data_IF_112306583922
#
_entry.id   IF_112306583922
#
_cell.length_a   1.000
_cell.length_b   1.000
_cell.length_c   1.000
_cell.angle_alpha   90.00
_cell.angle_beta   90.00
_cell.angle_gamma   90.00
#
_symmetry.space_group_name_H-M   'P 1'
#
loop_
_entity.id
_entity.type
_entity.pdbx_description
1 polymer ?
#
# COMPACT_ATOMS: atom_id res chain seq x y z
N UNK A 1 9.70 0.76 5.59
CA UNK A 1 8.67 0.34 4.43
C UNK A 1 7.37 0.36 5.17
N UNK A 2 6.71 1.33 4.90
CA UNK A 2 5.20 1.04 5.20
C UNK A 2 4.28 0.60 4.44
N UNK A 3 3.39 -0.44 5.09
CA UNK A 3 2.55 -1.76 4.24
C UNK A 3 1.34 -1.11 4.18
N UNK A 4 0.87 -0.31 2.90
CA UNK A 4 -0.48 -0.38 2.29
C UNK A 4 -1.34 -2.04 1.80
N UNK A 5 -2.62 -1.72 2.04
CA UNK A 5 -3.49 -3.13 1.33
C UNK A 5 -4.02 -2.46 0.07
N UNK A 6 -3.91 -3.27 -0.71
CA UNK A 6 -4.59 -2.76 -2.08
C UNK A 6 -5.97 -3.37 -2.74
N UNK A 7 -6.70 -3.13 -2.14
CA UNK A 7 -8.44 -3.63 -1.83
C UNK A 7 -9.33 -2.97 -1.50
N UNK A 8 -10.28 -2.93 -2.12
CA UNK A 8 -11.53 -2.03 -1.38
C UNK A 8 -12.36 -3.81 -0.77
N UNK A 9 -12.29 -4.43 -0.47
CA UNK A 9 -12.13 -5.75 0.35
C UNK A 9 -12.42 -5.18 1.98
N UNK A 10 -13.52 -4.88 2.64
CA UNK A 10 -13.48 -4.28 3.70
C UNK A 10 -12.85 -5.81 4.53
N UNK A 11 -13.43 -6.84 4.59
CA UNK A 11 -12.94 -8.36 5.48
C UNK A 11 -11.53 -8.34 5.07
N UNK A 12 -10.55 -8.67 3.59
CA UNK A 12 -9.09 -8.59 3.84
C UNK A 12 -8.76 -8.17 4.51
N UNK A 13 -8.89 -6.47 4.66
CA UNK A 13 -8.18 -5.00 4.87
C UNK A 13 -8.58 -5.45 6.22
N UNK A 14 -9.54 -6.11 6.98
CA UNK A 14 -10.03 -6.01 8.46
C UNK A 14 -8.49 -7.12 8.99
N UNK A 15 -8.40 -8.11 8.37
CA UNK A 15 -7.75 -9.95 8.68
C UNK A 15 -6.27 -9.45 8.51
N UNK A 16 -6.00 -8.20 7.44
CA UNK A 16 -4.68 -8.06 7.74
C UNK A 16 -4.28 -7.34 8.66
N UNK A 17 -5.12 -6.25 9.20
CA UNK A 17 -5.08 -5.42 10.18
C UNK A 17 -4.50 -5.81 11.40
N UNK A 18 -5.64 -6.69 11.50
CA UNK A 18 -5.81 -7.99 12.91
C UNK A 18 -4.10 -8.61 12.97
N UNK A 19 -3.11 -9.18 12.11
CA UNK A 19 -2.25 -9.28 11.85
C UNK A 19 -1.27 -8.26 12.07
N UNK A 20 -1.50 -6.82 12.22
CA UNK A 20 -0.24 -6.06 12.34
C UNK A 20 0.26 -5.26 11.06
N UNK A 21 -0.49 -5.80 9.99
CA UNK A 21 0.39 -5.33 8.33
C UNK A 21 -0.31 -4.52 7.57
N UNK A 22 -0.92 -3.78 8.28
CA UNK A 22 -1.94 -2.49 7.97
C UNK A 22 -1.20 -0.78 8.36
N UNK A 23 -0.53 -0.32 7.49
CA UNK A 23 -0.38 1.24 7.80
C UNK A 23 -1.12 2.19 6.84
N UNK A 24 -1.83 1.94 6.46
CA UNK A 24 -2.77 2.28 4.93
C UNK A 24 -3.68 1.35 4.33
N UNK A 25 -4.32 1.94 3.34
CA UNK A 25 -5.23 1.03 2.49
C UNK A 25 -5.00 2.25 0.85
N UNK A 26 -4.78 1.25 -0.05
CA UNK A 26 -5.19 1.93 -1.45
C UNK A 26 -6.28 1.96 -2.11
N UNK A 27 -7.34 2.36 -2.54
CA UNK A 27 -8.33 1.89 -3.46
C UNK A 27 -7.93 2.44 -4.91
N UNK A 28 -9.25 2.14 -5.78
CA UNK A 28 -9.15 2.76 -7.32
C UNK A 28 -10.84 2.01 -7.66
N UNK A 29 -11.32 2.73 -8.45
CA UNK A 29 -12.27 2.59 -8.97
C UNK A 29 -13.08 1.19 -9.33
N UNK A 30 -11.44 0.77 -10.10
CA UNK A 30 -11.98 -1.07 -9.97
C UNK A 30 -11.75 -1.84 -9.53
N UNK A 31 -11.32 -2.00 -7.94
CA UNK A 31 -11.40 -2.36 -6.64
C UNK A 31 -12.77 -1.83 -6.08
N UNK A 32 -12.98 -0.90 -6.05
CA UNK A 32 -14.72 -0.42 -5.29
C UNK A 32 -15.70 -1.15 -5.61
N UNK A 33 -15.79 -1.15 -7.70
CA UNK A 33 -16.98 -1.43 -8.32
C UNK A 33 -16.89 -3.00 -8.03
N UNK A 34 -16.08 -3.83 -8.24
CA UNK A 34 -15.60 -5.34 -7.62
C UNK A 34 -16.81 -5.57 -6.29
N UNK A 35 -16.36 -4.85 -5.34
CA UNK A 35 -17.49 -5.21 -4.04
C UNK A 35 -18.59 -4.95 -4.09
N UNK A 36 -19.36 -4.48 -5.35
CA UNK A 36 -20.58 -4.15 -5.43
C UNK A 36 -21.55 -3.24 -4.56
N UNK A 37 -20.87 -2.83 -3.76
CA UNK A 37 -21.24 -2.08 -2.37
C UNK A 37 -21.03 -0.29 -3.13
N UNK A 38 -21.97 0.36 -1.25
CA UNK A 38 -21.68 2.08 -1.77
C UNK A 38 -20.12 2.01 -1.45
N UNK A 39 -19.86 3.10 -2.81
CA UNK A 39 -18.07 3.59 -1.87
C UNK A 39 -17.86 3.90 -0.47
N UNK A 40 -18.77 5.19 -0.14
CA UNK A 40 -18.42 5.85 0.63
C UNK A 40 -18.96 5.00 2.05
N UNK A 41 -19.71 4.37 2.11
CA UNK A 41 -20.01 3.04 3.18
C UNK A 41 -18.95 1.98 3.78
N UNK A 42 -18.27 1.64 2.49
CA UNK A 42 -16.91 0.83 2.12
C UNK A 42 -15.63 1.71 3.01
N UNK A 43 -15.74 2.83 2.68
CA UNK A 43 -14.65 3.80 3.10
C UNK A 43 -14.96 4.50 4.50
N UNK A 44 -16.13 4.61 5.14
CA UNK A 44 -16.12 4.58 6.21
C UNK A 44 -15.90 3.83 7.27
N UNK A 45 -16.38 2.28 6.92
CA UNK A 45 -15.66 0.78 7.60
C UNK A 45 -14.47 0.93 7.78
N UNK A 46 -13.54 0.76 6.99
CA UNK A 46 -12.04 0.89 6.67
C UNK A 46 -11.57 2.00 7.40
N UNK A 47 -11.50 3.21 7.15
CA UNK A 47 -11.50 4.31 8.14
C UNK A 47 -11.92 4.06 10.16
N UNK A 48 -12.51 2.97 10.21
CA UNK A 48 -13.38 3.09 11.83
C UNK A 48 -12.12 2.45 12.31
N UNK A 49 -11.40 1.47 11.63
CA UNK A 49 -10.68 0.78 12.29
C UNK A 49 -9.11 1.38 11.88
N UNK A 50 -8.65 1.27 10.47
CA UNK A 50 -7.39 1.76 9.68
C UNK A 50 -7.36 3.01 10.15
N UNK A 51 -6.10 3.67 10.74
CA UNK A 51 -5.81 5.31 10.94
C UNK A 51 -4.73 5.28 10.51
N UNK A 52 -4.04 4.98 9.00
CA UNK A 52 -2.98 5.25 8.70
C UNK A 52 -3.61 5.86 7.27
N UNK A 53 -3.27 6.35 6.25
CA UNK A 53 -3.97 7.10 5.15
C UNK A 53 -4.45 6.06 4.15
N UNK A 54 -5.96 6.57 3.86
CA UNK A 54 -6.68 5.97 2.73
C UNK A 54 -6.68 6.48 1.52
N UNK A 55 -5.96 5.76 0.33
CA UNK A 55 -6.31 6.27 -0.98
C UNK A 55 -7.93 6.15 -1.74
N UNK A 56 -8.50 7.46 -1.71
CA UNK A 56 -9.25 7.79 -2.79
C UNK A 56 -9.59 8.55 -3.71
N UNK A 57 -9.73 7.95 -4.71
CA UNK A 57 -9.90 8.20 -6.53
C UNK A 57 -10.91 9.16 -6.92
N UNK A 58 -10.28 10.78 -7.30
CA UNK A 58 -10.78 11.65 -8.17
C UNK A 58 -10.67 10.91 -9.52
N UNK A 59 -12.36 11.16 -9.99
CA UNK A 59 -12.67 10.52 -11.16
C UNK A 59 -12.79 11.05 -12.57
N UNK A 60 -12.84 12.81 -12.12
CA UNK A 60 -12.71 13.39 -12.97
C UNK A 60 -11.72 13.77 -14.01
N UNK A 61 -11.81 14.18 -15.17
CA UNK A 61 -10.54 14.65 -16.65
C UNK A 61 -9.93 16.12 -16.32
N UNK A 62 -10.65 17.22 -16.02
CA UNK A 62 -10.40 18.72 -15.95
C UNK A 62 -10.07 18.97 -14.35
N UNK A 63 -9.53 19.79 -14.32
CA UNK A 63 -9.18 20.31 -12.87
C UNK A 63 -10.32 20.90 -11.96
N UNK A 64 -11.49 21.48 -12.45
CA UNK A 64 -12.88 21.76 -11.57
C UNK A 64 -13.31 20.53 -11.46
N UNK A 65 -13.23 19.83 -11.95
CA UNK A 65 -13.81 18.09 -11.30
C UNK A 65 -13.32 17.74 -10.60
N UNK A 66 -12.00 17.38 -11.03
CA UNK A 66 -10.99 16.94 -9.74
C UNK A 66 -11.00 18.01 -8.58
N UNK A 67 -10.56 18.98 -8.46
CA UNK A 67 -10.72 19.98 -7.11
C UNK A 67 -12.25 19.79 -6.38
N UNK A 68 -13.27 19.81 -7.79
CA UNK A 68 -14.31 19.44 -6.40
C UNK A 68 -14.62 18.06 -6.11
N UNK A 69 -14.15 17.17 -6.41
CA UNK A 69 -13.81 15.63 -5.86
C UNK A 69 -13.10 15.54 -4.89
N UNK A 70 -11.88 16.34 -4.89
CA UNK A 70 -10.79 15.63 -3.65
C UNK A 70 -11.66 16.49 -2.57
N UNK A 71 -11.70 17.62 -2.70
CA UNK A 71 -12.78 18.55 -1.65
C UNK A 71 -13.51 17.41 -0.90
N UNK A 72 -14.96 17.03 -1.42
CA UNK A 72 -15.45 16.27 -1.09
C UNK A 72 -15.04 14.63 -0.41
N UNK A 73 -14.37 14.23 -1.10
CA UNK A 73 -13.64 12.91 -0.81
C UNK A 73 -12.85 13.16 0.30
N UNK A 74 -12.26 14.77 0.43
CA UNK A 74 -11.49 14.64 2.19
C UNK A 74 -12.50 14.96 3.20
N UNK A 75 -13.35 15.61 2.92
CA UNK A 75 -14.59 15.64 3.65
C UNK A 75 -15.15 14.41 4.25
N UNK A 76 -14.68 13.40 3.61
CA UNK A 76 -15.33 11.72 4.11
C UNK A 76 -14.95 11.63 5.47
N UNK A 77 -13.69 11.74 5.34
CA UNK A 77 -12.79 10.59 6.19
C UNK A 77 -11.26 11.79 6.94
N UNK A 78 -10.98 11.72 8.08
CA UNK A 78 -9.77 12.41 8.79
C UNK A 78 -8.19 12.06 8.26
N UNK A 79 -8.61 10.36 7.17
CA UNK A 79 -7.27 10.04 7.10
C UNK A 79 -7.42 9.68 5.43
N UNK A 80 -7.73 10.66 4.77
CA UNK A 80 -7.96 10.63 3.57
C UNK A 80 -6.59 11.03 2.93
N UNK A 81 -6.44 10.06 1.23
CA UNK A 81 -5.39 11.23 0.42
C UNK A 81 -5.78 11.22 -1.19
N UNK A 82 -6.03 12.14 -1.51
CA UNK A 82 -6.67 11.78 -2.39
C UNK A 82 -5.91 11.55 -4.18
N UNK A 83 -5.94 10.54 -4.68
CA UNK A 83 -6.00 9.81 -5.52
C UNK A 83 -5.78 10.92 -7.10
N UNK A 84 -4.68 11.49 -7.56
CA UNK A 84 -5.15 11.81 -8.59
C UNK A 84 -4.52 11.64 -9.62
N UNK A 85 -4.94 11.38 -11.00
CA UNK A 85 -4.02 10.51 -12.11
C UNK A 85 -2.67 11.74 -12.44
N UNK A 86 -1.92 11.08 -13.31
CA UNK A 86 -0.59 11.87 -13.76
C UNK A 86 -0.96 12.91 -14.78
N UNK A 87 -1.38 14.01 -15.02
CA UNK A 87 -1.73 14.55 -15.78
C UNK A 87 -1.57 16.37 -15.48
N UNK A 88 -1.53 17.21 -16.59
CA UNK A 88 -1.30 18.60 -16.33
C UNK A 88 -2.69 18.96 -15.32
N UNK A 89 -4.00 18.61 -15.53
CA UNK A 89 -4.90 18.78 -15.15
C UNK A 89 -4.95 18.63 -13.40
N UNK A 90 -4.34 17.33 -13.13
CA UNK A 90 -4.13 16.87 -12.50
C UNK A 90 -2.72 17.05 -11.56
N UNK A 91 -1.62 17.57 -12.00
CA UNK A 91 -1.04 18.40 -11.03
C UNK A 91 -1.31 19.99 -10.52
N UNK A 92 -2.12 20.50 -11.88
CA UNK A 92 -2.62 21.74 -10.92
C UNK A 92 -3.47 21.57 -9.82
N UNK A 93 -3.73 20.28 -10.21
CA UNK A 93 -5.46 20.54 -8.38
C UNK A 93 -4.46 19.35 -7.96
N UNK A 94 -3.20 18.95 -7.71
CA UNK A 94 -2.14 18.49 -6.53
C UNK A 94 -1.72 19.85 -6.07
N UNK A 95 -0.84 20.80 -6.76
CA UNK A 95 -0.72 21.99 -6.20
C UNK A 95 -2.07 22.86 -5.55
N UNK A 96 -3.27 22.41 -5.80
CA UNK A 96 -4.30 23.40 -5.26
C UNK A 96 -4.23 22.75 -3.63
N UNK A 97 -4.56 21.20 -4.37
CA UNK A 97 -4.98 20.80 -2.66
C UNK A 97 -3.79 20.73 -1.46
N UNK A 98 -2.43 21.01 -2.00
CA UNK A 98 -1.14 21.26 -1.12
C UNK A 98 -1.36 22.29 -0.31
N UNK A 99 -1.54 23.50 -1.31
CA UNK A 99 -1.94 24.51 -0.49
C UNK A 99 -2.90 24.72 0.81
N UNK A 100 -4.27 23.65 0.29
CA UNK A 100 -5.30 23.49 1.18
C UNK A 100 -5.05 22.53 2.15
N UNK A 101 -3.71 21.93 1.95
CA UNK A 101 -3.13 20.87 3.06
C UNK A 101 -4.13 19.60 3.00
N UNK A 102 -5.10 18.99 1.74
CA UNK A 102 -4.97 18.06 1.25
C UNK A 102 -4.13 17.32 0.95
N UNK A 103 -3.99 15.95 1.46
CA UNK A 103 -3.34 15.35 1.18
C UNK A 103 -3.46 14.56 -0.45
N UNK A 104 -2.36 13.85 -1.05
CA UNK A 104 -2.22 13.50 -2.50
C UNK A 104 -1.79 12.44 -2.59
N UNK A 105 -2.05 11.47 -3.21
CA UNK A 105 -1.48 10.75 -4.32
C UNK A 105 -1.30 10.34 -5.52
N UNK A 106 -0.59 10.78 -6.08
CA UNK A 106 -0.57 11.16 -7.92
C UNK A 106 -0.21 9.90 -8.14
N UNK A 107 -1.13 8.83 -8.84
CA UNK A 107 -1.28 7.97 -9.49
C UNK A 107 -0.65 7.55 -10.81
N UNK A 108 -1.03 6.96 -11.67
CA UNK A 108 -0.54 6.40 -13.32
C UNK A 108 0.87 7.01 -13.39
N UNK A 109 1.88 6.77 -12.63
CA UNK A 109 3.13 7.21 -12.35
C UNK A 109 3.93 6.19 -13.74
N UNK A 110 4.93 6.44 -14.26
CA UNK A 110 5.49 5.31 -15.15
C UNK A 110 6.82 5.83 -15.73
N UNK A 111 7.22 7.10 -15.26
CA UNK A 111 8.65 6.86 -14.81
C UNK A 111 8.82 7.95 -14.05
N UNK A 112 10.39 8.10 -14.14
CA UNK A 112 11.30 9.36 -12.79
C UNK A 112 10.77 10.48 -13.00
N UNK A 113 10.68 10.89 -14.40
CA UNK A 113 10.70 12.46 -15.20
C UNK A 113 9.24 12.47 -14.37
N UNK A 114 8.13 12.05 -14.43
CA UNK A 114 6.54 11.97 -13.91
C UNK A 114 6.67 12.17 -12.39
N UNK A 115 7.09 10.86 -11.48
CA UNK A 115 7.56 11.68 -10.82
C UNK A 115 8.37 12.65 -9.69
N UNK A 116 9.18 13.23 -10.60
CA UNK A 116 9.68 14.37 -10.07
C UNK A 116 8.72 15.67 -10.75
N UNK A 117 7.80 15.34 -11.49
CA UNK A 117 6.90 16.56 -11.61
C UNK A 117 5.94 16.17 -10.53
N UNK A 118 5.40 15.47 -10.20
CA UNK A 118 4.50 15.10 -8.95
C UNK A 118 4.52 15.51 -7.65
N UNK A 119 6.45 15.72 -7.35
CA UNK A 119 6.65 15.89 -6.06
C UNK A 119 7.13 17.55 -6.50
N UNK A 120 7.45 17.97 -7.49
CA UNK A 120 7.85 19.86 -7.44
C UNK A 120 6.33 19.97 -7.40
N UNK A 121 5.06 19.32 -8.20
CA UNK A 121 3.38 20.08 -7.31
C UNK A 121 3.25 20.05 -6.09
N UNK A 122 4.01 19.45 -5.06
CA UNK A 122 3.70 19.07 -3.29
C UNK A 122 3.09 17.92 -3.01
N UNK A 123 2.94 16.90 -4.20
CA UNK A 123 1.91 15.69 -3.82
C UNK A 123 2.66 14.82 -2.47
N UNK A 124 1.76 14.47 -1.53
CA UNK A 124 2.12 13.91 -0.29
C UNK A 124 2.57 12.15 -0.74
N UNK A 125 2.41 11.86 -1.60
CA UNK A 125 2.34 10.32 -2.19
C UNK A 125 2.95 10.19 -3.55
N UNK A 126 3.50 9.58 -4.62
CA UNK A 126 3.40 9.11 -6.14
C UNK A 126 3.45 7.66 -5.77
N UNK A 127 2.34 7.03 -7.23
CA UNK A 127 2.42 5.66 -7.03
C UNK A 127 2.71 5.23 -8.73
N UNK A 128 4.27 5.07 -8.62
CA UNK A 128 4.52 4.42 -9.96
C UNK A 128 4.06 2.95 -10.25
N UNK A 129 3.59 2.36 -10.82
CA UNK A 129 2.53 1.13 -11.49
C UNK A 129 3.62 0.28 -12.15
N UNK A 130 4.78 -0.11 -11.39
CA UNK A 130 6.08 -1.18 -12.01
C UNK A 130 5.20 -2.35 -12.46
N UNK A 131 4.15 -3.01 -12.08
CA UNK A 131 3.68 -4.05 -12.03
C UNK A 131 2.69 -3.89 -13.95
N UNK A 132 2.67 -2.94 -14.14
CA UNK A 132 1.86 -2.44 -15.67
C UNK A 132 3.28 -2.60 -16.67
N UNK A 133 4.10 -1.77 -16.20
CA UNK A 133 5.70 -1.40 -16.94
C UNK A 133 6.02 -3.37 -17.67
N UNK A 134 6.04 -4.05 -16.60
CA UNK A 134 6.23 -5.69 -16.29
C UNK A 134 5.28 -6.16 -17.63
N UNK A 135 4.23 -5.68 -17.73
CA UNK A 135 3.31 -5.97 -18.46
C UNK A 135 3.82 -5.93 -19.85
N UNK A 136 4.10 -4.78 -20.27
CA UNK A 136 4.35 -3.93 -20.97
C UNK A 136 6.10 -4.34 -21.78
N UNK A 137 6.74 -5.37 -21.28
CA UNK A 137 7.92 -5.89 -21.46
C UNK A 137 8.97 -5.07 -20.50
N UNK A 138 8.72 -3.98 -19.77
CA UNK A 138 9.78 -3.39 -19.23
C UNK A 138 10.10 -3.78 -17.76
N UNK A 139 11.31 -4.09 -17.32
CA UNK A 139 11.68 -4.15 -15.90
C UNK A 139 11.03 -3.03 -14.78
N UNK A 140 9.83 -3.09 -14.45
CA UNK A 140 9.52 -2.12 -14.15
C UNK A 140 9.89 -1.78 -12.63
N UNK A 141 10.70 -2.43 -11.82
CA UNK A 141 11.27 -2.41 -10.81
C UNK A 141 12.42 -1.16 -10.76
N UNK A 142 13.17 -0.99 -11.96
CA UNK A 142 13.85 -0.29 -12.14
C UNK A 142 13.79 1.11 -11.90
N UNK A 143 12.33 1.69 -11.90
CA UNK A 143 12.06 3.50 -11.80
C UNK A 143 12.13 3.33 -10.50
N UNK A 144 12.44 2.71 -9.59
CA UNK A 144 11.92 2.83 -8.11
C UNK A 144 13.35 3.70 -7.80
N UNK A 145 14.47 3.00 -7.73
CA UNK A 145 15.86 3.31 -7.13
C UNK A 145 16.18 5.02 -7.71
N UNK A 146 15.68 5.31 -8.95
CA UNK A 146 15.85 6.75 -9.79
C UNK A 146 15.27 7.79 -9.15
N UNK A 147 13.96 7.10 -8.89
CA UNK A 147 12.90 7.92 -8.45
C UNK A 147 13.68 8.31 -6.93
N UNK A 148 13.97 7.27 -5.94
CA UNK A 148 14.59 7.41 -4.64
C UNK A 148 15.68 8.29 -4.60
N UNK A 149 16.76 8.12 -5.61
CA UNK A 149 17.87 9.38 -5.94
C UNK A 149 17.51 10.55 -6.66
N UNK A 150 16.44 10.84 -7.61
CA UNK A 150 16.36 12.08 -7.53
C UNK A 150 15.19 12.72 -6.58
N UNK A 151 14.91 11.87 -4.96
CA UNK A 151 14.04 12.79 -4.58
C UNK A 151 15.04 12.97 -3.18
N UNK A 152 16.00 12.14 -3.10
CA UNK A 152 17.32 12.74 -2.36
C UNK A 152 17.97 13.42 -2.92
N UNK A 153 18.17 13.51 -3.93
CA UNK A 153 19.35 15.14 -4.58
C UNK A 153 18.26 16.31 -4.11
N UNK A 154 17.40 16.49 -4.25
CA UNK A 154 16.47 17.42 -4.05
C UNK A 154 16.08 17.84 -2.43
N UNK A 155 15.94 16.73 -1.60
CA UNK A 155 14.84 17.21 -0.88
C UNK A 155 13.70 16.68 -0.95
N UNK A 156 12.62 16.08 -1.80
CA UNK A 156 11.48 15.84 -1.66
C UNK A 156 11.17 15.27 -0.62
N UNK A 157 10.19 15.62 -0.06
CA UNK A 157 8.93 14.86 0.90
C UNK A 157 8.40 14.09 0.58
N UNK A 158 8.00 14.00 -0.63
CA UNK A 158 7.11 13.11 -1.36
C UNK A 158 7.45 11.66 -1.09
N UNK A 159 6.38 10.93 -0.67
CA UNK A 159 6.79 9.78 -0.51
C UNK A 159 6.36 8.77 -1.72
N UNK A 160 7.25 7.55 -1.80
CA UNK A 160 7.11 6.89 -2.81
C UNK A 160 6.37 5.69 -2.18
N UNK A 161 4.92 5.07 -3.39
CA UNK A 161 4.29 3.99 -2.96
C UNK A 161 4.15 3.14 -4.58
N UNK A 162 5.17 2.00 -4.03
CA UNK A 162 5.69 1.26 -5.01
C UNK A 162 4.16 0.35 -5.07
N UNK A 163 3.78 0.63 -6.33
CA UNK A 163 2.44 0.12 -6.66
C UNK A 163 1.81 -0.82 -7.88
N UNK A 164 0.72 -1.23 -8.08
CA UNK A 164 0.76 -2.46 -9.51
C UNK A 164 1.82 -3.45 -8.98
N UNK A 165 1.76 -4.04 -7.35
CA UNK A 165 2.51 -4.92 -7.08
C UNK A 165 2.21 -6.64 -7.40
N UNK A 166 2.51 -7.04 -8.19
CA UNK A 166 2.22 -8.61 -8.74
C UNK A 166 2.57 -9.78 -7.54
N UNK A 167 3.68 -9.82 -7.23
CA UNK A 167 4.53 -11.00 -6.55
C UNK A 167 5.51 -10.73 -5.68
N UNK A 168 5.54 -11.68 -4.56
CA UNK A 168 6.38 -10.95 -3.17
C UNK A 168 7.31 -10.39 -3.94
N UNK A 169 8.39 -10.83 -4.90
CA UNK A 169 9.62 -10.43 -5.37
C UNK A 169 9.68 -9.06 -5.52
N UNK A 170 8.27 -8.20 -5.87
CA UNK A 170 8.30 -6.87 -5.95
C UNK A 170 8.27 -6.13 -4.64
N UNK A 171 7.86 -6.68 -3.75
CA UNK A 171 8.02 -6.16 -2.35
C UNK A 171 9.30 -6.07 -1.99
N UNK A 172 9.69 -7.36 -1.78
CA UNK A 172 11.55 -7.54 -1.50
C UNK A 172 11.90 -6.73 -2.68
N UNK A 173 12.38 -6.34 -3.60
CA UNK A 173 13.20 -5.64 -4.38
C UNK A 173 12.80 -4.16 -3.43
N UNK A 174 11.24 -3.40 -3.88
CA UNK A 174 10.85 -2.35 -2.85
C UNK A 174 11.36 -1.84 -2.03
N UNK A 175 11.64 -3.14 -0.86
CA UNK A 175 12.30 -2.95 0.54
C UNK A 175 13.43 -2.94 0.61
N UNK A 176 14.44 -3.42 -0.69
CA UNK A 176 15.29 -3.45 -1.03
C UNK A 176 16.45 -2.25 -1.68
N UNK A 177 15.55 -1.70 -2.23
CA UNK A 177 15.51 -0.31 -2.81
C UNK A 177 15.57 0.84 -2.17
N UNK A 178 15.18 0.78 -0.82
CA UNK A 178 14.48 1.27 0.50
C UNK A 178 13.32 2.46 -0.27
N UNK A 179 12.14 2.15 -0.69
CA UNK A 179 10.98 2.76 -0.88
C UNK A 179 10.27 2.46 -0.10
N UNK A 180 9.55 3.80 0.33
CA UNK A 180 8.87 4.00 1.59
C UNK A 180 7.71 3.33 1.70
N UNK A 181 7.03 3.65 0.91
CA UNK A 181 5.73 2.21 0.95
C UNK A 181 5.61 0.91 -0.10
N UNK A 182 5.03 0.30 0.59
CA UNK A 182 5.03 -0.94 -0.59
C UNK A 182 3.09 -0.85 -0.90
N UNK A 183 2.13 -1.40 -1.72
CA UNK A 183 0.70 -1.52 -1.81
C UNK A 183 0.28 -2.51 -2.22
N UNK A 184 0.01 -3.15 -1.68
CA UNK A 184 0.19 -4.76 -1.74
C UNK A 184 -1.04 -5.60 -1.74
N UNK A 185 -1.37 -6.33 -2.71
CA UNK A 185 -2.33 -6.95 -2.60
C UNK A 185 -3.36 -8.22 -1.86
N UNK A 186 -3.88 -8.00 -1.07
CA UNK A 186 -3.94 -9.22 -0.01
C UNK A 186 -3.43 -10.66 0.12
N UNK A 187 -3.77 -10.70 -1.60
CA UNK A 187 -3.12 -12.90 -2.33
C UNK A 187 -1.31 -12.42 -2.14
N UNK A 188 -0.83 -11.15 -2.65
CA UNK A 188 0.93 -11.61 -2.36
C UNK A 188 1.35 -11.23 -0.41
N UNK A 189 0.81 -10.45 -0.03
CA UNK A 189 0.66 -10.38 1.34
C UNK A 189 1.21 -11.88 2.04
N UNK A 190 -0.27 -12.39 2.15
CA UNK A 190 -0.48 -14.13 2.21
C UNK A 190 0.78 -14.85 1.50
N UNK A 191 1.14 -14.37 0.16
CA UNK A 191 2.25 -15.18 0.12
C UNK A 191 3.51 -15.14 0.56
N UNK A 192 3.62 -13.76 1.01
CA UNK A 192 5.21 -13.34 1.52
C UNK A 192 5.39 -13.73 3.05
N UNK A 193 4.58 -14.48 3.72
CA UNK A 193 4.63 -15.10 5.02
C UNK A 193 5.17 -16.86 4.65
N UNK A 194 5.31 -17.58 3.51
CA UNK A 194 5.02 -18.81 2.89
C UNK A 194 6.13 -19.08 3.17
N UNK A 195 6.67 -20.43 3.12
CA UNK A 195 8.31 -21.08 2.91
C UNK A 195 8.40 -22.42 3.42
N UNK A 196 8.64 -23.17 2.54
CA UNK A 196 8.54 -24.47 2.83
C UNK A 196 9.19 -25.13 3.81
N UNK A 197 10.43 -24.53 3.98
CA UNK A 197 11.20 -24.52 5.17
C UNK A 197 10.98 -24.32 6.33
N UNK A 198 10.22 -22.98 6.23
CA UNK A 198 9.70 -22.75 7.50
C UNK A 198 8.46 -23.99 8.05
N UNK A 199 7.52 -24.14 7.66
CA UNK A 199 6.19 -25.22 8.12
C UNK A 199 7.34 -26.57 8.10
N UNK A 200 8.07 -27.33 7.46
CA UNK A 200 9.06 -28.47 7.54
C UNK A 200 9.80 -28.23 9.17
N UNK A 201 10.23 -26.66 9.65
CA UNK A 201 11.11 -26.67 10.40
C UNK A 201 10.07 -26.53 11.39
N UNK A 202 8.25 -25.63 11.80
CA UNK A 202 7.54 -26.25 12.63
C UNK A 202 7.22 -27.51 13.15
N UNK A 203 6.98 -28.50 12.15
CA UNK A 203 6.37 -29.25 11.79
C UNK A 203 7.67 -30.47 13.07
N UNK A 204 8.74 -30.32 12.51
CA UNK A 204 10.08 -31.05 13.25
C UNK A 204 10.35 -30.42 14.65
N UNK A 205 9.98 -29.20 14.80
CA UNK A 205 9.87 -28.53 16.06
C UNK A 205 9.10 -29.03 17.15
N UNK A 206 7.85 -29.02 16.66
CA UNK A 206 6.59 -29.94 17.87
C UNK A 206 6.55 -31.08 17.47
N UNK A 207 6.90 -32.08 16.38
CA UNK A 207 7.61 -33.36 17.05
C UNK A 207 8.99 -33.95 17.98
N UNK A 208 9.64 -32.48 18.02
CA UNK A 208 10.75 -33.08 18.97
C UNK A 208 9.95 -32.26 20.50
N UNK A 209 9.49 -31.41 21.05
CA UNK A 209 8.69 -30.85 21.77
C UNK A 209 7.89 -32.07 22.54
N UNK A 210 7.14 -32.66 21.95
CA UNK A 210 6.43 -34.09 22.19
C UNK A 210 7.52 -35.05 23.06
N UNK A 211 8.79 -35.24 22.86
CA UNK A 211 9.41 -35.87 23.08
C UNK A 211 10.61 -35.56 23.88
N UNK A 212 10.49 -34.45 24.76
CA UNK A 212 10.57 -33.62 26.01
C UNK A 212 10.51 -34.24 27.27
N UNK A 213 11.23 -34.50 28.29
CA UNK A 213 10.38 -35.98 29.25
C UNK A 213 9.63 -34.55 30.11
N UNK A 214 8.21 -34.89 30.52
CA UNK A 214 7.58 -34.04 31.54
C UNK A 214 8.08 -34.34 32.88
N UNK A 215 8.33 -33.35 33.83
CA UNK A 215 8.50 -34.30 35.26
C UNK A 215 8.01 -35.03 35.71
N UNK A 216 7.96 -36.06 36.02
CA UNK A 216 7.52 -37.23 36.48
C UNK A 216 7.35 -36.67 37.94
N UNK A 217 5.80 -36.52 37.93
CA UNK A 217 5.25 -36.72 39.83
C UNK A 217 6.74 -37.62 40.75
N UNK A 218 7.07 -37.37 41.73
CA UNK A 218 7.81 -38.17 42.48
C UNK A 218 7.34 -39.80 42.46
N UNK A 219 8.12 -40.78 42.66
CA UNK A 219 7.84 -41.76 42.54
C UNK A 219 7.71 -42.18 44.03
N UNK A 220 6.20 -42.61 44.46
CA UNK A 220 6.05 -43.33 45.55
C UNK A 220 6.84 -44.20 45.61
N UNK A 221 8.10 -44.59 46.62
CA UNK A 221 8.69 -45.23 46.67
C UNK A 221 7.25 -46.43 47.96
N UNK A 222 6.90 -46.80 47.65
CA UNK A 222 6.06 -48.13 48.16
C UNK A 222 6.92 -49.12 48.85
N UNK A 223 7.19 -49.17 50.30
CA UNK A 223 7.74 -50.32 51.25
C UNK A 223 7.93 -51.51 50.70
#
# INVERSE_FOLDING_TARGET
>A
MKFFIDTANVQAIREAHERGMVDGVTTNPSLVAKEGRNFREIVNEIAAFVKGPISLEAVSSDYEGIMKEARELNGWIGNAAIKIPMTWEGLKAVKKCAEEGIKTNVTLCFSPNQALLAAKAGATFVSPFIGRLDDVGQVGMEVIPDILQIYSNYGYETEIIVASIRHPIHVYEAALAGAHIATIPPNVLDQMVKHPLTDIGIERFLADYKKIPTAQEPKKHGK
#
